data_IF_403687631742
#
_entry.id   IF_403687631742
#
_cell.length_a   1.000
_cell.length_b   1.000
_cell.length_c   1.000
_cell.angle_alpha   90.00
_cell.angle_beta   90.00
_cell.angle_gamma   90.00
#
_symmetry.space_group_name_H-M   'P 1'
#
loop_
_entity.id
_entity.type
_entity.pdbx_description
1 polymer ?
#
# COMPACT_ATOMS: atom_id res chain seq x y z
N UNK A 1 43.40 37.70 -48.14
CA UNK A 1 43.71 37.02 -47.30
C UNK A 1 42.62 37.93 -46.52
N UNK A 2 41.61 36.61 -45.76
CA UNK A 2 41.16 35.61 -45.97
C UNK A 2 39.10 35.72 -46.24
N UNK A 3 38.76 35.03 -47.33
CA UNK A 3 37.29 34.82 -47.40
C UNK A 3 37.58 33.38 -46.26
N UNK A 4 35.77 33.76 -46.20
CA UNK A 4 35.57 32.04 -45.55
C UNK A 4 34.74 32.14 -43.85
N UNK A 5 33.52 32.27 -43.39
CA UNK A 5 32.40 31.04 -43.63
C UNK A 5 31.29 32.00 -42.96
N UNK A 6 30.51 32.14 -43.21
CA UNK A 6 28.91 32.45 -42.33
C UNK A 6 28.71 31.34 -42.54
N UNK A 7 28.21 30.46 -41.46
CA UNK A 7 27.92 29.36 -41.08
C UNK A 7 26.40 29.11 -41.22
N UNK A 8 25.22 28.89 -42.14
CA UNK A 8 24.16 28.81 -42.11
C UNK A 8 23.50 28.11 -41.07
N UNK A 9 22.69 28.59 -40.03
CA UNK A 9 21.97 28.27 -38.75
C UNK A 9 21.18 27.00 -39.36
N UNK A 10 20.62 25.65 -39.87
CA UNK A 10 19.89 25.51 -40.48
C UNK A 10 18.89 25.15 -39.17
N UNK A 11 17.96 26.04 -38.91
CA UNK A 11 16.67 25.69 -38.36
C UNK A 11 15.85 24.45 -38.64
N UNK A 12 16.72 23.31 -38.05
CA UNK A 12 15.35 21.89 -38.04
C UNK A 12 14.30 22.43 -37.19
N UNK A 13 13.68 22.75 -37.69
CA UNK A 13 11.85 22.51 -37.23
C UNK A 13 11.72 21.36 -37.27
N UNK A 14 12.03 20.91 -36.03
CA UNK A 14 11.23 20.02 -34.69
C UNK A 14 10.02 20.33 -34.45
N UNK A 15 8.80 20.37 -35.05
CA UNK A 15 7.71 20.36 -34.98
C UNK A 15 7.10 20.44 -33.51
N UNK A 16 6.97 21.61 -33.10
CA UNK A 16 6.30 21.67 -31.29
C UNK A 16 4.92 20.81 -31.47
N UNK A 17 5.03 19.70 -31.17
CA UNK A 17 4.41 18.90 -30.77
C UNK A 17 3.79 18.57 -29.08
N UNK A 18 4.23 19.40 -28.50
CA UNK A 18 3.90 19.14 -26.79
C UNK A 18 2.47 20.09 -26.34
N UNK A 19 2.02 19.33 -26.26
CA UNK A 19 0.67 19.12 -25.47
C UNK A 19 0.67 20.36 -24.92
N UNK A 20 -0.70 21.69 -24.67
CA UNK A 20 -1.32 21.97 -23.71
C UNK A 20 -1.68 21.64 -22.53
N UNK A 21 -0.73 21.47 -21.59
CA UNK A 21 -0.33 20.56 -20.54
C UNK A 21 0.46 21.36 -19.13
N UNK A 22 0.07 22.41 -19.21
CA UNK A 22 1.03 23.29 -18.24
C UNK A 22 0.69 24.94 -18.13
N UNK A 23 -0.96 25.00 -18.12
CA UNK A 23 -1.74 25.79 -16.84
C UNK A 23 -2.74 25.42 -16.37
N UNK A 24 -3.13 23.93 -16.55
CA UNK A 24 -3.86 23.10 -15.18
C UNK A 24 -3.12 22.68 -14.28
N UNK A 25 -1.50 22.85 -14.01
CA UNK A 25 -1.11 22.45 -13.00
C UNK A 25 -1.03 23.72 -11.87
N UNK A 26 -2.25 23.25 -11.22
CA UNK A 26 -2.33 24.01 -10.07
C UNK A 26 -3.35 23.34 -9.07
N UNK A 27 -3.23 22.18 -8.65
CA UNK A 27 -3.93 21.87 -7.21
C UNK A 27 -3.65 22.98 -6.24
N UNK A 28 -4.53 23.61 -5.93
CA UNK A 28 -5.34 25.38 -5.53
C UNK A 28 -6.24 26.18 -5.99
N UNK A 29 -6.87 25.55 -7.20
CA UNK A 29 -7.91 26.82 -8.01
C UNK A 29 -9.12 26.34 -7.58
N UNK A 30 -9.23 25.09 -6.92
CA UNK A 30 -10.31 24.36 -7.00
C UNK A 30 -10.80 23.23 -7.70
N UNK A 31 -9.51 22.56 -8.37
CA UNK A 31 -9.73 21.85 -9.11
C UNK A 31 -8.67 20.64 -8.96
N UNK A 32 -8.96 19.25 -9.11
CA UNK A 32 -8.29 18.23 -8.67
C UNK A 32 -8.13 17.26 -10.22
N UNK A 33 -6.98 16.92 -10.20
CA UNK A 33 -6.52 15.94 -11.39
C UNK A 33 -5.86 14.55 -10.57
N UNK A 34 -6.21 13.78 -10.81
CA UNK A 34 -5.58 12.41 -10.53
C UNK A 34 -4.77 11.25 -11.45
N UNK A 35 -3.53 11.50 -11.06
CA UNK A 35 -2.09 11.57 -11.82
C UNK A 35 -2.82 9.55 -12.03
N UNK A 36 -3.53 8.90 -11.77
CA UNK A 36 -4.20 7.40 -11.93
C UNK A 36 -5.64 7.82 -12.57
N UNK A 37 -5.05 7.10 -13.37
CA UNK A 37 -6.40 6.86 -14.49
C UNK A 37 -7.60 6.25 -14.33
N UNK A 38 -7.03 4.85 -13.61
CA UNK A 38 -8.46 3.85 -12.86
C UNK A 38 -9.16 4.98 -11.53
N UNK A 39 -8.30 5.87 -11.11
CA UNK A 39 -8.86 6.69 -9.82
C UNK A 39 -9.94 7.60 -10.66
N UNK A 40 -9.41 8.48 -11.11
CA UNK A 40 -9.30 9.24 -12.44
C UNK A 40 -10.92 8.72 -12.85
N UNK A 41 -11.02 7.99 -13.63
CA UNK A 41 -12.16 7.44 -14.06
C UNK A 41 -13.72 6.45 -13.27
N UNK A 42 -13.22 5.94 -12.67
CA UNK A 42 -14.07 5.58 -10.99
C UNK A 42 -14.25 6.98 -10.33
N UNK A 43 -14.05 7.80 -10.36
CA UNK A 43 -14.40 8.89 -9.18
C UNK A 43 -15.14 9.94 -10.26
N UNK A 44 -15.11 10.04 -11.65
CA UNK A 44 -15.77 10.50 -12.78
C UNK A 44 -17.18 9.96 -13.35
N UNK A 45 -16.79 8.55 -13.17
CA UNK A 45 -18.14 7.73 -13.09
C UNK A 45 -19.06 7.85 -11.93
N UNK A 46 -18.64 8.13 -10.75
CA UNK A 46 -19.45 8.00 -9.84
C UNK A 46 -19.94 9.83 -9.58
N UNK A 47 -19.39 10.92 -9.96
CA UNK A 47 -19.53 11.99 -10.21
C UNK A 47 -20.60 12.42 -12.04
N UNK A 48 -20.52 12.03 -12.64
CA UNK A 48 -21.91 11.81 -13.86
C UNK A 48 -22.72 11.28 -13.79
N UNK A 49 -22.86 10.09 -11.98
CA UNK A 49 -24.14 9.38 -11.65
C UNK A 49 -24.80 10.49 -10.73
N UNK A 50 -24.71 11.30 -10.40
CA UNK A 50 -24.85 12.06 -9.67
C UNK A 50 -25.23 13.49 -10.33
N UNK A 51 -24.87 13.49 -11.82
CA UNK A 51 -24.79 14.85 -13.08
C UNK A 51 -23.55 16.04 -12.64
N UNK A 52 -22.75 15.67 -11.67
CA UNK A 52 -22.01 16.17 -11.73
C UNK A 52 -20.70 16.67 -11.98
N UNK A 53 -20.61 16.02 -13.21
CA UNK A 53 -19.34 16.53 -14.61
C UNK A 53 -19.71 17.73 -15.44
N UNK A 54 -18.91 18.38 -15.67
CA UNK A 54 -18.94 19.41 -16.50
C UNK A 54 -17.59 19.63 -17.20
N UNK A 55 -18.23 20.81 -18.34
CA UNK A 55 -16.95 20.66 -19.56
C UNK A 55 -15.76 20.66 -18.72
N UNK A 56 -15.16 21.54 -17.71
CA UNK A 56 -13.95 21.10 -17.47
C UNK A 56 -13.24 19.63 -17.41
N UNK A 57 -14.04 18.54 -17.31
CA UNK A 57 -13.90 16.85 -16.63
C UNK A 57 -13.43 16.65 -18.14
N UNK A 58 -14.47 17.27 -19.17
CA UNK A 58 -14.43 16.73 -20.46
C UNK A 58 -13.18 17.46 -21.48
N UNK A 59 -13.39 18.45 -21.38
CA UNK A 59 -11.75 19.24 -22.13
C UNK A 59 -10.29 19.08 -21.76
N UNK A 60 -10.55 19.07 -20.20
CA UNK A 60 -8.70 19.10 -19.07
C UNK A 60 -8.72 18.18 -18.36
N UNK A 61 -9.71 16.97 -18.48
CA UNK A 61 -9.35 15.40 -17.25
C UNK A 61 -9.79 16.20 -15.87
N UNK A 62 -10.14 17.16 -15.68
CA UNK A 62 -10.18 18.06 -14.19
C UNK A 62 -11.41 17.68 -13.71
N UNK A 63 -11.65 17.41 -12.65
CA UNK A 63 -12.81 17.80 -11.16
C UNK A 63 -12.96 18.78 -10.03
N UNK A 64 -14.14 19.46 -10.52
CA UNK A 64 -14.22 20.41 -9.67
C UNK A 64 -14.37 20.22 -8.25
N UNK A 65 -13.57 21.02 -7.07
CA UNK A 65 -13.56 20.38 -5.82
C UNK A 65 -15.07 20.48 -4.91
N UNK A 66 -15.30 21.44 -5.83
CA UNK A 66 -16.96 21.97 -5.72
C UNK A 66 -17.63 20.41 -5.77
N UNK A 67 -18.01 19.76 -6.50
CA UNK A 67 -18.80 18.90 -7.00
C UNK A 67 -18.88 18.05 -6.05
N UNK A 68 -17.83 17.40 -4.87
CA UNK A 68 -17.88 16.89 -3.66
C UNK A 68 -18.72 17.07 -2.83
N UNK A 69 -19.56 18.55 -2.50
CA UNK A 69 -20.04 18.98 -1.72
C UNK A 69 -21.33 18.86 -2.36
N UNK A 70 -21.47 18.73 -3.28
CA UNK A 70 -22.86 18.23 -3.56
C UNK A 70 -23.39 16.78 -4.09
N UNK A 71 -22.21 15.79 -2.90
CA UNK A 71 -22.69 14.84 -3.15
C UNK A 71 -23.86 14.79 -2.10
N UNK A 72 -24.53 13.27 -1.93
CA UNK A 72 -25.41 13.63 -1.03
C UNK A 72 -24.62 13.24 0.23
N UNK A 73 -25.49 13.43 1.64
CA UNK A 73 -24.14 13.32 2.61
C UNK A 73 -23.18 13.88 2.68
N UNK A 74 -22.53 14.88 1.54
CA UNK A 74 -21.42 15.27 1.21
C UNK A 74 -20.55 14.41 1.15
N UNK A 75 -20.55 13.21 0.61
CA UNK A 75 -19.54 12.03 0.35
C UNK A 75 -20.37 10.65 -0.36
N UNK A 76 -19.10 9.62 -1.05
CA UNK A 76 -19.59 8.66 -1.26
C UNK A 76 -19.88 7.53 0.03
N UNK A 77 -20.78 6.74 -0.54
CA UNK A 77 -20.64 5.55 0.19
C UNK A 77 -18.87 4.96 0.67
N UNK A 78 -18.31 4.40 -0.96
CA UNK A 78 -17.06 3.95 -1.30
C UNK A 78 -16.71 4.46 -2.64
N UNK A 79 -15.16 4.56 -2.25
CA UNK A 79 -14.34 4.04 -3.78
C UNK A 79 -13.25 3.19 -3.53
N UNK A 80 -13.19 2.52 -4.50
CA UNK A 80 -12.68 0.93 -5.04
C UNK A 80 -11.69 1.05 -6.28
N UNK A 81 -10.42 1.45 -6.32
CA UNK A 81 -10.34 1.57 -8.14
C UNK A 81 -9.27 0.43 -7.52
N UNK A 82 -10.13 -0.26 -8.84
CA UNK A 82 -9.70 -1.80 -8.64
C UNK A 82 -9.83 -1.81 -10.35
N UNK A 83 -8.38 -2.96 -10.97
CA UNK A 83 -7.59 -3.09 -10.31
C UNK A 83 -6.52 -2.13 -10.31
N UNK A 84 -5.61 -1.79 -9.32
CA UNK A 84 -4.07 -1.12 -8.73
C UNK A 84 -3.57 -1.89 -10.11
N UNK A 85 -2.95 -1.19 -10.66
CA UNK A 85 -2.46 -1.41 -12.18
C UNK A 85 -1.09 -0.95 -12.31
N UNK A 86 0.03 -1.33 -12.76
CA UNK A 86 1.68 -1.02 -13.21
C UNK A 86 1.39 0.62 -13.63
N UNK A 87 0.85 1.40 -14.11
CA UNK A 87 0.74 2.28 -15.06
C UNK A 87 0.69 3.49 -14.41
N UNK A 88 -0.14 3.42 -13.09
CA UNK A 88 -0.03 4.52 -11.47
C UNK A 88 -0.77 3.45 -10.86
N UNK A 89 0.74 3.95 -9.59
CA UNK A 89 0.12 3.53 -8.41
C UNK A 89 0.13 4.63 -7.66
N UNK A 90 0.12 6.15 -8.10
CA UNK A 90 -0.22 7.12 -7.12
C UNK A 90 -1.26 7.19 -6.43
N UNK A 91 -1.61 7.44 -5.38
CA UNK A 91 -2.78 7.81 -4.55
C UNK A 91 -2.47 8.97 -4.38
N UNK A 92 -1.77 10.35 -4.73
CA UNK A 92 -2.08 11.37 -4.68
C UNK A 92 -3.65 11.91 -4.98
N UNK A 93 -3.61 13.23 -4.48
CA UNK A 93 -5.15 13.52 -4.61
C UNK A 93 -5.88 12.96 -4.05
N UNK A 94 -6.06 11.79 -3.47
CA UNK A 94 -7.16 10.77 -2.45
C UNK A 94 -7.81 11.47 -1.13
N UNK A 95 -6.85 12.84 -1.19
CA UNK A 95 -7.31 13.85 0.34
C UNK A 95 -8.29 14.49 -0.07
N UNK A 96 -8.73 14.93 -1.27
CA UNK A 96 -9.95 15.55 -1.65
C UNK A 96 -11.25 14.92 -1.93
N UNK A 97 -10.82 13.56 -1.93
CA UNK A 97 -11.97 12.73 -2.40
C UNK A 97 -12.75 12.77 -0.95
N UNK A 98 -14.21 12.46 -0.78
CA UNK A 98 -15.26 12.49 0.73
C UNK A 98 -15.60 11.17 0.03
N UNK A 99 -15.14 10.29 0.44
CA UNK A 99 -15.56 8.84 0.37
C UNK A 99 -15.90 8.53 2.17
N UNK A 100 -16.86 7.34 2.66
CA UNK A 100 -17.02 6.27 3.62
C UNK A 100 -15.73 5.10 3.92
N UNK A 101 -15.84 4.80 2.36
CA UNK A 101 -15.02 3.38 2.48
C UNK A 101 -13.96 3.56 1.25
N UNK A 102 -12.48 3.32 1.52
CA UNK A 102 -11.59 3.34 0.88
C UNK A 102 -11.08 2.05 0.82
N UNK A 103 -11.28 1.92 -1.07
CA UNK A 103 -10.93 -0.09 -1.16
C UNK A 103 -9.38 0.00 -2.03
N UNK A 104 -8.46 -0.42 -1.90
CA UNK A 104 -7.30 -0.81 -2.25
C UNK A 104 -6.86 -2.04 -3.16
N UNK A 105 -6.94 -2.39 -4.17
CA UNK A 105 -7.09 -4.25 -4.85
C UNK A 105 -5.98 -3.66 -6.14
N UNK A 106 -4.24 -4.79 -5.66
CA UNK A 106 -3.77 -4.45 -6.93
C UNK A 106 -2.26 -4.31 -6.33
N UNK A 107 -1.26 -3.63 -7.37
CA UNK A 107 0.26 -3.93 -7.40
C UNK A 107 0.74 -2.87 -6.42
N UNK A 108 1.59 -2.81 -5.47
CA UNK A 108 2.29 -1.53 -4.62
C UNK A 108 1.61 -0.13 -4.70
N UNK A 109 0.71 -0.21 -3.73
CA UNK A 109 0.10 1.24 -3.94
C UNK A 109 0.75 2.04 -2.75
N UNK A 110 1.64 2.96 -3.03
CA UNK A 110 2.19 3.82 -2.69
C UNK A 110 1.38 4.74 -0.95
N UNK A 111 0.86 3.90 0.20
CA UNK A 111 0.48 4.51 0.71
C UNK A 111 0.43 6.01 1.65
N UNK A 112 1.67 6.14 1.61
CA UNK A 112 2.12 7.73 2.05
C UNK A 112 1.78 8.57 1.04
N UNK A 113 1.17 8.55 -0.15
CA UNK A 113 0.76 8.92 -1.05
C UNK A 113 -0.75 10.19 -0.91
N UNK A 114 -1.41 9.07 0.23
CA UNK A 114 -2.87 9.52 0.46
C UNK A 114 -2.23 10.83 1.68
N UNK A 115 -3.02 12.18 1.46
CA UNK A 115 -2.68 13.18 2.44
C UNK A 115 -4.18 12.86 3.42
N UNK A 116 -3.76 14.31 4.58
CA UNK A 116 -4.81 14.05 5.20
C UNK A 116 -6.30 13.70 4.23
N UNK A 117 -7.38 13.06 4.92
CA UNK A 117 -8.73 12.96 4.74
C UNK A 117 -9.23 12.41 6.17
N UNK A 118 -10.07 13.41 6.41
CA UNK A 118 -11.06 13.03 7.43
C UNK A 118 -12.41 12.41 7.12
N UNK A 119 -12.97 11.67 5.72
CA UNK A 119 -14.04 11.06 5.33
C UNK A 119 -13.77 9.85 5.33
N UNK A 120 -12.67 9.45 5.35
CA UNK A 120 -12.79 8.02 5.36
C UNK A 120 -12.52 7.38 6.68
N UNK A 121 -13.38 6.17 6.88
CA UNK A 121 -13.93 5.27 8.28
C UNK A 121 -13.77 3.99 8.11
N UNK A 122 -13.45 3.43 6.85
CA UNK A 122 -12.79 2.23 6.29
C UNK A 122 -11.60 2.08 5.52
N UNK A 123 -10.96 1.33 5.45
CA UNK A 123 -9.77 1.04 4.45
C UNK A 123 -9.93 -0.76 4.62
N UNK A 124 -9.75 -0.83 3.12
CA UNK A 124 -9.52 -1.89 2.33
C UNK A 124 -8.48 -2.24 1.70
N UNK A 125 -7.59 -3.03 1.81
CA UNK A 125 -6.19 -2.83 1.54
C UNK A 125 -5.39 -4.47 0.82
N UNK A 126 -5.79 -4.82 0.14
CA UNK A 126 -5.22 -5.79 -0.77
C UNK A 126 -4.13 -5.59 -1.85
N UNK A 127 -2.90 -6.03 -1.35
CA UNK A 127 -1.49 -6.32 -2.68
C UNK A 127 -1.43 -7.86 -2.89
N UNK A 128 -1.18 -7.93 -3.80
CA UNK A 128 -1.42 -9.14 -4.53
C UNK A 128 -0.65 -9.54 -5.74
N UNK A 129 0.65 -8.91 -6.13
CA UNK A 129 1.54 -9.36 -6.63
C UNK A 129 2.83 -9.22 -6.62
N UNK A 130 3.74 -10.14 -6.76
CA UNK A 130 5.51 -10.20 -6.42
C UNK A 130 6.52 -10.23 -7.84
N UNK A 131 5.72 -10.02 -8.83
CA UNK A 131 7.05 -10.25 -10.19
C UNK A 131 8.53 -9.14 -10.10
N UNK A 132 8.40 -8.10 -9.22
CA UNK A 132 9.95 -7.47 -9.09
C UNK A 132 10.22 -7.05 -7.69
N UNK A 133 11.13 -7.38 -7.21
CA UNK A 133 12.14 -7.05 -6.41
C UNK A 133 12.87 -5.76 -6.58
N UNK A 134 12.07 -5.01 -5.68
CA UNK A 134 12.83 -3.23 -5.64
C UNK A 134 12.30 -2.20 -5.71
N UNK A 135 10.81 -2.25 -5.81
CA UNK A 135 9.95 -1.05 -5.69
C UNK A 135 9.46 -0.92 -3.87
N UNK A 136 9.51 -0.51 -3.09
CA UNK A 136 9.73 -0.41 -2.32
C UNK A 136 7.91 0.10 -1.78
N UNK A 137 7.03 -0.45 -1.06
CA UNK A 137 5.76 -0.11 -0.57
C UNK A 137 6.08 1.09 0.27
N UNK A 138 6.20 2.07 0.38
CA UNK A 138 6.50 3.21 1.45
C UNK A 138 4.91 3.17 2.65
N UNK A 139 5.15 3.09 3.73
CA UNK A 139 3.89 3.14 4.85
C UNK A 139 3.74 2.12 4.72
N UNK A 140 3.25 0.95 3.90
CA UNK A 140 2.89 -0.29 4.13
C UNK A 140 3.56 -0.94 5.99
N UNK A 141 5.04 -1.02 5.71
CA UNK A 141 6.16 -1.83 6.62
C UNK A 141 5.61 -0.38 8.01
N UNK A 142 5.31 0.29 8.05
CA UNK A 142 5.86 0.80 8.94
C UNK A 142 4.18 1.62 9.41
N UNK A 143 2.89 1.14 8.85
CA UNK A 143 1.24 1.99 8.95
C UNK A 143 1.46 3.68 8.85
N UNK A 144 2.40 4.25 8.22
CA UNK A 144 2.82 5.43 8.57
C UNK A 144 1.77 6.46 7.72
N UNK A 145 1.21 6.15 6.51
CA UNK A 145 -0.45 6.46 6.09
C UNK A 145 -1.25 6.86 7.29
N UNK A 146 -1.69 5.68 8.55
CA UNK A 146 -2.69 5.89 9.26
C UNK A 146 -2.90 7.44 9.76
N UNK A 147 -1.28 7.92 10.39
CA UNK A 147 -1.66 9.05 10.62
C UNK A 147 -2.37 10.23 9.90
N UNK A 148 -2.42 10.25 8.80
CA UNK A 148 -3.41 10.86 7.16
C UNK A 148 -5.03 10.62 7.78
N UNK A 149 -5.39 9.75 8.47
CA UNK A 149 -6.90 9.12 8.15
C UNK A 149 -7.52 9.23 9.83
N UNK A 150 -7.18 10.27 10.50
CA UNK A 150 -7.80 10.62 11.90
C UNK A 150 -9.18 9.77 12.07
N UNK A 151 -10.23 9.59 11.07
CA UNK A 151 -11.56 8.90 11.43
C UNK A 151 -11.06 7.40 11.20
N UNK A 152 -10.26 7.15 10.84
CA UNK A 152 -10.32 5.65 10.84
C UNK A 152 -10.73 4.77 11.59
N UNK A 153 -11.76 4.07 11.44
CA UNK A 153 -12.37 2.37 12.34
C UNK A 153 -12.29 1.42 12.31
N UNK A 154 -12.21 0.96 11.15
CA UNK A 154 -12.54 -0.45 10.30
C UNK A 154 -11.11 -0.25 9.74
N UNK A 155 -9.83 -1.29 9.32
CA UNK A 155 -9.00 -1.44 8.86
C UNK A 155 -8.65 -2.77 8.63
N UNK A 156 -8.78 -3.19 7.12
CA UNK A 156 -8.78 -4.63 6.79
C UNK A 156 -7.37 -4.34 5.80
N UNK A 157 -6.60 -5.47 5.75
CA UNK A 157 -5.21 -5.19 4.85
C UNK A 157 -4.80 -7.13 4.67
N UNK A 158 -4.79 -7.09 3.73
CA UNK A 158 -3.98 -8.51 3.05
C UNK A 158 -2.90 -7.83 2.15
N UNK A 159 -1.37 -8.75 2.62
CA UNK A 159 -0.76 -8.31 1.33
C UNK A 159 -0.02 -9.66 1.62
N UNK A 160 0.47 -10.12 -0.06
CA UNK A 160 1.01 -11.64 -0.22
C UNK A 160 2.26 -11.37 -1.11
N UNK A 161 3.06 -10.17 -0.89
CA UNK A 161 3.98 -9.28 -1.75
C UNK A 161 4.73 -9.11 -1.01
N UNK A 162 6.40 -8.71 -1.09
CA UNK A 162 7.08 -7.70 -0.30
C UNK A 162 7.74 -8.76 0.81
N UNK A 163 8.09 -7.65 1.92
CA UNK A 163 8.43 -8.54 3.03
C UNK A 163 7.39 -8.39 4.04
N UNK A 164 6.96 -9.53 4.80
CA UNK A 164 6.03 -10.03 5.66
C UNK A 164 5.92 -8.35 6.99
N UNK A 165 4.49 -8.01 7.27
CA UNK A 165 4.35 -7.17 8.04
C UNK A 165 4.70 -8.16 9.36
N UNK A 166 5.90 -7.55 10.25
CA UNK A 166 5.75 -8.73 11.61
C UNK A 166 5.47 -7.81 13.14
N UNK A 167 5.50 -6.20 12.74
CA UNK A 167 5.16 -5.34 13.56
C UNK A 167 4.47 -4.79 13.37
N UNK A 168 3.50 -4.68 14.00
CA UNK A 168 1.91 -4.13 14.08
C UNK A 168 1.92 -3.18 15.58
N UNK A 169 3.12 -2.85 16.21
CA UNK A 169 3.12 -2.43 17.41
C UNK A 169 2.07 -0.55 17.41
N UNK A 170 2.57 0.30 16.13
CA UNK A 170 1.72 1.47 15.37
C UNK A 170 0.67 1.51 15.41
N UNK A 171 0.00 0.21 14.79
CA UNK A 171 -1.58 0.58 15.38
C UNK A 171 -2.24 0.84 16.75
N UNK A 172 -1.29 0.88 17.93
CA UNK A 172 -1.57 1.48 18.90
C UNK A 172 -1.66 2.91 18.92
N UNK A 173 -1.21 3.51 18.58
CA UNK A 173 -1.17 4.79 17.75
C UNK A 173 -2.54 5.28 17.12
N UNK A 174 -3.30 4.35 17.15
CA UNK A 174 -4.96 4.32 16.51
C UNK A 174 -5.47 4.13 17.31
N UNK A 175 -6.71 4.89 18.04
CA UNK A 175 -7.35 4.12 19.03
C UNK A 175 -9.13 4.49 18.36
N UNK A 176 -8.78 5.41 17.10
CA UNK A 176 -10.15 5.17 16.80
C UNK A 176 -10.63 3.84 16.17
N UNK A 177 -9.74 3.04 15.32
CA UNK A 177 -9.04 1.92 14.59
C UNK A 177 -10.25 0.79 16.13
N UNK A 178 -11.29 0.41 15.61
CA UNK A 178 -12.00 -0.25 16.49
C UNK A 178 -12.45 -1.86 15.92
N UNK A 179 -11.93 -2.32 14.71
CA UNK A 179 -11.28 -3.43 14.07
C UNK A 179 -10.62 -3.30 13.23
N UNK A 180 -9.82 -4.38 13.16
CA UNK A 180 -8.64 -4.60 12.22
C UNK A 180 -8.79 -6.29 11.87
N UNK A 181 -8.25 -6.19 10.63
CA UNK A 181 -7.55 -7.82 10.42
C UNK A 181 -6.71 -7.50 9.80
N UNK A 182 -5.49 -8.02 9.43
CA UNK A 182 -3.81 -8.13 9.14
C UNK A 182 -3.86 -9.08 8.74
N UNK A 183 -3.74 -9.78 7.53
CA UNK A 183 -2.72 -10.82 7.07
C UNK A 183 -1.96 -10.44 5.75
N UNK A 184 -0.55 -10.99 6.32
CA UNK A 184 0.65 -11.28 5.64
C UNK A 184 0.91 -12.71 4.82
N UNK A 185 1.10 -12.82 3.90
CA UNK A 185 1.52 -13.78 3.13
C UNK A 185 2.59 -14.09 2.13
N UNK A 186 3.78 -13.78 2.62
CA UNK A 186 5.21 -13.11 2.64
C UNK A 186 6.17 -13.53 2.50
N UNK A 187 7.49 -12.99 3.04
CA UNK A 187 8.59 -13.49 2.95
C UNK A 187 9.50 -12.35 4.08
N UNK A 188 10.16 -13.57 4.91
CA UNK A 188 10.57 -12.34 6.33
C UNK A 188 12.03 -12.14 5.64
N UNK A 189 12.65 -11.41 6.16
CA UNK A 189 14.55 -11.09 6.11
C UNK A 189 15.13 -12.25 5.97
N UNK A 190 16.00 -12.45 5.22
CA UNK A 190 16.87 -14.19 4.48
C UNK A 190 18.32 -14.32 5.84
N UNK A 191 17.72 -15.60 6.63
CA UNK A 191 18.54 -15.71 7.46
C UNK A 191 20.05 -16.59 6.84
N UNK A 192 21.40 -16.34 7.29
CA UNK A 192 22.81 -17.49 7.07
C UNK A 192 22.72 -17.68 7.87
N UNK A 193 22.86 -19.33 7.42
CA UNK A 193 23.16 -20.53 8.30
C UNK A 193 24.29 -21.13 7.49
N UNK A 194 25.99 -21.38 8.52
CA UNK A 194 26.71 -22.07 7.61
C UNK A 194 26.24 -23.48 7.83
N UNK A 195 27.02 -24.50 6.84
CA UNK A 195 26.52 -25.75 6.17
C UNK A 195 27.01 -26.73 8.13
N UNK A 196 27.83 -26.20 8.76
CA UNK A 196 28.36 -26.92 9.96
C UNK A 196 27.15 -26.69 11.12
N UNK A 197 26.32 -25.91 11.09
CA UNK A 197 25.27 -24.99 12.09
C UNK A 197 23.96 -25.39 11.86
N UNK A 198 23.48 -26.06 11.25
CA UNK A 198 21.91 -26.97 11.01
C UNK A 198 20.86 -25.93 11.56
N UNK A 199 20.83 -25.22 13.32
CA UNK A 199 19.88 -24.81 13.70
C UNK A 199 19.50 -23.72 14.02
N UNK A 200 18.29 -22.93 13.89
CA UNK A 200 17.38 -21.29 14.08
C UNK A 200 16.89 -21.18 15.09
N UNK A 201 17.12 -20.40 15.38
CA UNK A 201 16.45 -19.87 17.32
C UNK A 201 16.03 -18.72 17.51
N UNK A 202 14.74 -17.95 17.26
CA UNK A 202 14.09 -16.30 17.35
C UNK A 202 13.32 -16.52 18.28
N UNK A 203 13.21 -15.69 19.20
CA UNK A 203 12.09 -15.15 20.24
C UNK A 203 11.17 -14.31 19.78
N UNK A 204 9.72 -14.77 19.90
CA UNK A 204 8.76 -13.69 19.57
C UNK A 204 9.14 -12.92 18.65
N UNK A 205 8.97 -13.03 17.41
CA UNK A 205 9.58 -12.33 16.17
C UNK A 205 8.35 -11.34 15.80
N UNK A 206 7.58 -11.73 16.08
CA UNK A 206 6.18 -10.69 16.25
C UNK A 206 5.51 -9.61 17.00
N UNK A 207 5.64 -8.73 16.89
CA UNK A 207 5.30 -7.39 17.71
C UNK A 207 3.93 -7.00 17.58
N UNK A 208 2.42 -7.22 18.37
CA UNK A 208 1.71 -6.56 18.73
C UNK A 208 1.45 -5.31 18.88
N UNK A 209 0.44 -4.69 18.61
CA UNK A 209 -0.13 -2.94 18.90
C UNK A 209 -0.69 -3.58 19.92
N UNK A 210 -0.75 -2.64 21.29
CA UNK A 210 -1.77 -2.28 22.34
C UNK A 210 -2.83 -2.68 21.95
N UNK A 211 -3.89 -2.75 21.26
CA UNK A 211 -4.94 -3.34 20.81
C UNK A 211 -5.08 -4.69 21.58
N UNK A 212 -4.08 -5.24 21.69
CA UNK A 212 -3.87 -6.89 21.21
C UNK A 212 -3.38 -7.21 22.89
N UNK A 213 -3.26 -6.36 23.86
CA UNK A 213 -3.13 -6.62 25.11
C UNK A 213 -3.08 -7.87 25.93
N UNK A 214 -2.53 -8.76 25.97
CA UNK A 214 -3.24 -9.62 26.96
C UNK A 214 -3.64 -10.94 26.16
N UNK A 215 -3.64 -10.94 24.45
CA UNK A 215 -3.73 -11.84 23.43
C UNK A 215 -2.31 -12.90 23.51
N UNK A 216 -2.31 -13.88 22.82
CA UNK A 216 -1.78 -15.30 22.82
C UNK A 216 -1.27 -14.88 21.82
N UNK A 217 0.12 -15.17 20.78
CA UNK A 217 0.06 -15.70 19.71
C UNK A 217 0.10 -16.83 19.41
N UNK A 218 -0.55 -17.81 18.75
CA UNK A 218 -0.12 -19.05 18.39
C UNK A 218 1.29 -19.08 16.94
N UNK A 219 1.82 -19.64 17.43
CA UNK A 219 3.30 -20.05 16.02
C UNK A 219 2.98 -21.37 16.24
N UNK A 220 3.53 -21.90 14.31
CA UNK A 220 3.07 -22.98 14.37
C UNK A 220 3.71 -23.27 12.44
N UNK A 221 4.99 -24.26 12.18
CA UNK A 221 5.10 -24.58 11.37
C UNK A 221 4.84 -25.97 10.48
N UNK A 222 4.71 -26.24 9.27
CA UNK A 222 4.47 -27.37 8.69
C UNK A 222 6.12 -28.21 8.41
N UNK A 223 7.40 -27.58 9.17
CA UNK A 223 8.76 -27.90 8.89
C UNK A 223 8.37 -29.02 10.31
N UNK A 224 9.32 -29.90 9.67
CA UNK A 224 9.07 -31.04 10.66
C UNK A 224 10.71 -30.86 12.14
N UNK A 225 10.89 -29.94 11.72
CA UNK A 225 12.02 -29.16 12.56
C UNK A 225 11.62 -28.52 13.82
N UNK A 226 10.67 -27.96 12.94
CA UNK A 226 10.24 -26.68 14.32
C UNK A 226 9.50 -27.52 15.45
N UNK A 227 10.01 -26.03 16.51
CA UNK A 227 9.35 -26.29 18.06
C UNK A 227 9.01 -24.88 18.72
N UNK A 228 8.04 -24.52 19.65
CA UNK A 228 7.72 -23.56 20.14
C UNK A 228 7.75 -24.05 21.58
N UNK A 229 8.63 -23.02 22.58
CA UNK A 229 8.52 -23.13 23.70
C UNK A 229 8.51 -21.85 24.20
N UNK A 230 7.16 -21.39 24.81
CA UNK A 230 6.86 -20.33 25.36
C UNK A 230 7.74 -18.70 25.25
N UNK A 231 6.86 -18.62 23.16
CA UNK A 231 7.59 -18.12 22.30
C UNK A 231 9.21 -18.27 21.74
N UNK A 232 10.01 -18.92 21.82
CA UNK A 232 10.79 -19.58 21.70
C UNK A 232 10.89 -20.31 20.46
N UNK A 233 10.99 -20.33 19.36
CA UNK A 233 10.87 -20.79 18.43
C UNK A 233 12.28 -21.44 17.51
N UNK A 234 12.14 -22.45 17.53
CA UNK A 234 13.59 -23.41 17.13
C UNK A 234 13.10 -24.05 15.91
N UNK A 235 14.32 -24.24 14.78
CA UNK A 235 14.49 -25.25 13.77
C UNK A 235 15.53 -25.92 13.74
N UNK A 236 15.82 -27.27 14.59
CA UNK A 236 16.87 -28.17 14.62
C UNK A 236 16.97 -29.08 13.62
N UNK A 237 18.36 -29.31 13.33
CA UNK A 237 18.66 -30.55 12.48
C UNK A 237 18.01 -30.22 10.88
N UNK A 238 18.22 -28.75 10.66
CA UNK A 238 17.36 -28.26 8.99
C UNK A 238 18.33 -29.15 7.98
N UNK A 239 17.73 -29.87 7.35
CA UNK A 239 17.84 -30.19 6.49
C UNK A 239 19.29 -29.23 4.82
N UNK A 240 20.13 -29.98 4.55
CA UNK A 240 20.98 -28.99 3.92
C UNK A 240 20.59 -28.49 2.77
N UNK A 241 19.74 -29.14 1.80
CA UNK A 241 18.54 -28.54 0.68
C UNK A 241 17.63 -28.10 1.28
N UNK A 242 17.08 -27.34 2.56
CA UNK A 242 16.10 -26.19 2.63
C UNK A 242 16.33 -25.05 2.27
N UNK A 243 15.82 -24.79 1.18
CA UNK A 243 15.61 -23.05 0.87
C UNK A 243 14.84 -21.95 1.78
N UNK A 244 14.28 -22.23 2.81
CA UNK A 244 12.65 -22.00 3.46
C UNK A 244 12.65 -22.36 4.75
N UNK A 245 12.29 -21.54 5.97
CA UNK A 245 11.68 -22.14 6.63
C UNK A 245 10.07 -21.25 6.81
N UNK A 246 9.15 -22.31 6.80
CA UNK A 246 8.11 -21.94 7.01
C UNK A 246 7.69 -21.25 8.51
N UNK A 247 6.81 -20.07 8.20
CA UNK A 247 5.97 -19.54 10.08
C UNK A 247 4.80 -18.92 9.96
N UNK A 248 4.19 -19.56 10.74
CA UNK A 248 2.94 -19.32 10.86
C UNK A 248 2.51 -18.72 12.24
N UNK A 249 1.53 -17.23 12.36
CA UNK A 249 0.81 -17.53 13.37
C UNK A 249 -0.37 -16.45 13.26
N UNK A 250 -1.32 -16.97 14.18
CA UNK A 250 -2.33 -16.19 14.47
C UNK A 250 -2.10 -15.77 15.73
N UNK A 251 -3.20 -14.73 15.99
CA UNK A 251 -3.54 -13.86 17.34
C UNK A 251 -5.02 -13.22 16.66
N UNK A 252 -5.59 -13.60 17.72
CA UNK A 252 -7.05 -12.52 17.84
C UNK A 252 -7.79 -12.25 19.15
N UNK A 253 -8.54 -10.77 19.01
CA UNK A 253 -8.71 -10.29 20.45
C UNK A 253 -10.16 -9.54 19.94
N UNK A 254 -11.59 -9.87 20.35
CA UNK A 254 -12.66 -9.44 20.06
C UNK A 254 -12.16 -9.08 18.62
N UNK A 255 -12.23 -7.97 18.32
CA UNK A 255 -13.02 -7.23 16.27
C UNK A 255 -11.53 -7.47 15.88
N UNK A 256 -10.24 -7.18 16.74
CA UNK A 256 -9.02 -7.56 16.23
C UNK A 256 -8.45 -8.89 15.64
N UNK A 257 -7.65 -9.47 14.74
CA UNK A 257 -7.18 -10.48 13.87
C UNK A 257 -6.24 -9.86 13.10
N UNK A 258 -4.79 -10.89 13.52
CA UNK A 258 -3.86 -10.48 12.89
C UNK A 258 -3.16 -11.84 12.72
N UNK A 259 -2.56 -12.46 11.74
CA UNK A 259 -2.18 -13.98 10.50
C UNK A 259 -1.55 -13.29 9.63
N UNK A 260 -0.43 -14.22 10.05
CA UNK A 260 1.00 -14.76 8.87
C UNK A 260 0.99 -16.11 8.20
N UNK A 261 1.31 -15.90 7.23
CA UNK A 261 1.50 -17.40 6.21
C UNK A 261 2.92 -16.86 5.59
N UNK A 262 4.43 -17.21 6.32
CA UNK A 262 5.56 -16.64 5.93
C UNK A 262 6.59 -17.80 5.44
N UNK A 263 7.59 -17.65 4.44
CA UNK A 263 8.73 -17.62 4.51
C UNK A 263 10.05 -17.61 4.87
N UNK A 264 11.10 -17.54 5.70
CA UNK A 264 12.20 -17.35 5.98
C UNK A 264 13.26 -17.64 5.11
N UNK A 265 13.66 -17.10 3.98
CA UNK A 265 14.34 -18.09 3.34
C UNK A 265 15.92 -18.16 3.78
N UNK A 266 16.73 -19.23 3.61
CA UNK A 266 18.20 -19.51 3.96
C UNK A 266 19.20 -19.01 3.02
N UNK A 267 20.38 -18.63 3.07
CA UNK A 267 21.60 -18.12 2.32
C UNK A 267 22.59 -19.16 3.38
N UNK A 268 22.71 -20.07 2.45
CA UNK A 268 23.88 -21.07 3.04
C UNK A 268 24.84 -20.99 2.86
N UNK A 269 26.12 -21.03 3.66
CA UNK A 269 27.69 -20.49 3.80
C UNK A 269 28.51 -21.63 4.42
#
# INVERSE_FOLDING_TARGET
MKRKSLLFIGLFLCSLGFTNESEAAGIHNGYIQFPNDIIANEISYKLESFGLLNESYYDYGVIEESNFDLLPNGKFDSIGPFPFSYLSNSLENLQYVKAKTLNLQGTYPELNQIGANEAYEEMNVVISNTQYPGTQNTGVADLSFMNNLPNLKIFNFKTVAGYALTDISKLGDFPSITQATIETESKMPAITLKSGYRKYEVLDPIILSSQFSGAEINYSSNDSTFTNTDGLLKWNAIPFETEYLNLHWFVSKGNFSYTGDVQIPINWK
#
